data_IF_617023058811
#
_entry.id   IF_617023058811
#
_cell.length_a   1.000
_cell.length_b   1.000
_cell.length_c   1.000
_cell.angle_alpha   90.00
_cell.angle_beta   90.00
_cell.angle_gamma   90.00
#
_symmetry.space_group_name_H-M   'P 1'
#
loop_
_entity.id
_entity.type
_entity.pdbx_description
1 polymer ?
#
# COMPACT_ATOMS: atom_id res chain seq x y z
N UNK A 1 8.39 -0.06 17.00
CA UNK A 1 9.43 0.95 17.74
C UNK A 1 10.44 -0.07 18.06
N UNK A 2 11.88 -0.68 18.14
CA UNK A 2 12.70 -1.44 18.37
C UNK A 2 13.19 -1.03 19.78
N UNK A 3 13.28 -2.19 20.58
CA UNK A 3 13.83 -2.05 22.27
C UNK A 3 14.91 -2.82 22.16
N UNK A 4 15.58 -2.97 23.11
CA UNK A 4 16.32 -4.31 23.92
C UNK A 4 15.11 -4.90 24.61
N UNK A 5 15.39 -6.51 24.77
CA UNK A 5 14.56 -7.29 24.88
C UNK A 5 14.75 -6.68 27.06
N UNK A 6 15.49 -6.58 27.72
CA UNK A 6 14.87 -6.29 29.15
C UNK A 6 14.24 -5.29 28.97
N UNK A 7 14.46 -4.06 27.94
CA UNK A 7 13.71 -3.09 28.54
C UNK A 7 12.04 -2.88 28.25
N UNK A 8 11.98 -4.37 27.31
CA UNK A 8 10.24 -4.30 26.94
C UNK A 8 9.37 -3.91 27.50
N UNK A 9 9.22 -4.20 28.94
CA UNK A 9 7.88 -3.76 30.22
C UNK A 9 8.08 -2.74 30.40
N UNK A 10 9.40 -2.51 30.32
CA UNK A 10 9.30 -0.74 31.00
C UNK A 10 8.87 0.16 29.93
N UNK A 11 8.88 -0.13 28.19
CA UNK A 11 8.54 0.34 26.92
C UNK A 11 6.71 0.14 27.17
N UNK A 12 6.67 -0.59 27.10
CA UNK A 12 4.78 -1.21 27.28
C UNK A 12 4.59 -0.36 28.62
N UNK A 13 5.02 -0.53 29.27
CA UNK A 13 4.34 0.40 30.49
C UNK A 13 3.32 -0.75 31.18
N UNK A 14 2.77 -0.44 32.74
CA UNK A 14 1.65 -1.24 33.68
C UNK A 14 0.73 -1.20 32.88
N UNK A 15 0.38 -2.06 32.35
CA UNK A 15 -1.19 -2.64 31.21
C UNK A 15 -1.36 -1.74 30.03
N UNK A 16 0.11 -1.39 29.30
CA UNK A 16 0.15 -0.76 28.07
C UNK A 16 0.01 0.78 28.24
N UNK A 17 0.07 1.39 29.54
CA UNK A 17 0.31 2.98 29.25
C UNK A 17 0.86 3.91 28.83
N UNK A 18 1.81 3.28 28.70
CA UNK A 18 2.87 4.02 27.72
C UNK A 18 3.16 4.23 26.47
N UNK A 19 2.56 2.82 26.31
CA UNK A 19 2.17 2.90 24.56
C UNK A 19 1.10 3.85 23.96
N UNK A 20 -0.03 3.55 25.35
CA UNK A 20 -1.31 4.13 24.69
C UNK A 20 -1.14 5.58 24.75
N UNK A 21 -0.58 6.04 25.72
CA UNK A 21 -0.24 7.65 25.94
C UNK A 21 0.88 8.09 25.39
N UNK A 22 1.86 7.23 24.06
CA UNK A 22 2.98 7.38 22.95
C UNK A 22 1.78 7.99 21.97
N UNK A 23 0.78 6.88 21.65
CA UNK A 23 0.11 6.69 20.54
C UNK A 23 -0.98 7.87 20.30
N UNK A 24 -1.61 8.51 22.00
CA UNK A 24 -2.19 9.52 21.72
C UNK A 24 -1.64 10.92 21.75
N UNK A 25 -0.90 11.04 21.92
CA UNK A 25 0.39 12.15 22.27
C UNK A 25 0.82 12.28 20.40
N UNK A 26 1.51 10.99 19.40
CA UNK A 26 1.79 11.02 18.60
C UNK A 26 0.79 11.13 17.75
N UNK A 27 -0.26 10.66 17.67
CA UNK A 27 -1.24 10.38 16.78
C UNK A 27 -0.98 9.24 15.70
N UNK A 28 -0.05 8.31 16.37
CA UNK A 28 0.64 7.12 15.25
C UNK A 28 0.43 6.29 15.94
N UNK A 29 0.42 4.68 15.08
CA UNK A 29 -0.06 3.65 16.36
C UNK A 29 1.46 3.24 16.32
N UNK A 30 2.13 2.99 17.59
CA UNK A 30 2.76 2.53 18.07
C UNK A 30 3.02 0.92 18.71
N UNK A 31 3.85 -0.07 18.10
CA UNK A 31 4.14 -1.58 17.93
C UNK A 31 5.36 -1.01 18.89
N UNK A 32 5.97 -2.42 19.65
CA UNK A 32 7.00 -2.46 20.66
C UNK A 32 7.50 -4.08 19.88
N UNK A 33 8.52 -4.22 19.59
CA UNK A 33 9.47 -5.19 19.03
C UNK A 33 10.71 -5.37 19.89
N UNK A 34 11.26 -6.83 20.11
CA UNK A 34 12.71 -6.27 20.52
C UNK A 34 13.25 -6.61 19.89
N UNK A 35 15.04 -6.44 19.80
CA UNK A 35 15.67 -6.20 19.06
C UNK A 35 15.42 -8.10 18.31
N UNK A 36 15.57 -9.40 19.23
CA UNK A 36 15.71 -10.13 18.98
C UNK A 36 14.85 -10.94 17.73
N UNK A 37 13.75 -10.15 17.67
CA UNK A 37 11.74 -10.34 17.53
C UNK A 37 11.89 -9.91 16.30
N UNK A 38 12.53 -8.52 15.85
CA UNK A 38 12.39 -7.97 14.74
C UNK A 38 14.23 -8.45 13.68
N UNK A 39 15.43 -8.81 14.28
CA UNK A 39 16.21 -9.34 13.95
C UNK A 39 15.36 -10.56 13.05
N UNK A 40 14.83 -11.36 13.84
CA UNK A 40 14.06 -12.84 13.23
C UNK A 40 13.09 -12.38 12.07
N UNK A 41 12.19 -11.21 12.45
CA UNK A 41 11.42 -10.72 11.35
C UNK A 41 12.36 -10.24 10.23
N UNK A 42 13.37 -9.80 9.88
CA UNK A 42 14.18 -9.12 9.28
C UNK A 42 14.62 -10.41 7.89
N UNK A 43 15.31 -11.44 8.66
CA UNK A 43 15.74 -12.85 8.18
C UNK A 43 14.67 -13.57 7.48
N UNK A 44 13.37 -13.73 8.30
CA UNK A 44 12.33 -14.29 7.26
C UNK A 44 11.90 -13.31 6.03
N UNK A 45 11.55 -12.07 6.08
CA UNK A 45 11.15 -11.04 5.30
C UNK A 45 12.36 -11.19 3.82
N UNK A 46 13.81 -11.41 4.61
CA UNK A 46 15.30 -11.73 3.60
C UNK A 46 14.88 -12.41 2.82
N UNK A 47 14.83 -14.00 3.42
CA UNK A 47 14.44 -15.24 2.86
C UNK A 47 13.03 -15.29 1.84
N UNK A 48 12.06 -14.57 1.99
CA UNK A 48 11.06 -14.42 1.37
C UNK A 48 10.94 -13.79 0.22
N UNK A 49 11.60 -12.50 0.23
CA UNK A 49 12.10 -11.71 -0.98
C UNK A 49 13.00 -12.53 -1.68
N UNK A 50 14.54 -12.92 -1.05
CA UNK A 50 14.94 -13.70 -2.03
C UNK A 50 14.50 -14.50 -2.83
N UNK A 51 13.24 -15.34 -2.32
CA UNK A 51 12.97 -16.54 -3.35
C UNK A 51 11.93 -16.15 -4.28
N UNK A 52 11.11 -14.84 -3.30
CA UNK A 52 10.47 -14.17 -4.63
C UNK A 52 11.03 -13.53 -6.06
N UNK A 53 11.85 -13.20 -6.19
CA UNK A 53 13.40 -12.54 -7.22
C UNK A 53 13.53 -14.05 -7.70
N UNK A 54 14.16 -15.25 -7.19
CA UNK A 54 14.48 -16.69 -7.73
C UNK A 54 13.34 -16.81 -8.22
N UNK A 55 12.07 -17.36 -8.02
CA UNK A 55 10.75 -17.87 -8.27
C UNK A 55 10.81 -16.70 -9.60
N UNK A 56 10.33 -15.24 -9.82
CA UNK A 56 9.41 -14.51 -10.72
C UNK A 56 10.82 -14.16 -11.52
N UNK A 57 11.92 -14.47 -11.09
CA UNK A 57 12.91 -13.55 -12.44
C UNK A 57 13.74 -14.64 -12.96
N UNK A 58 13.43 -15.81 -12.11
CA UNK A 58 14.71 -17.16 -13.26
C UNK A 58 16.42 -16.90 -12.74
N UNK A 59 16.43 -16.49 -11.67
CA UNK A 59 18.29 -16.13 -11.30
C UNK A 59 18.69 -17.18 -9.87
N UNK A 60 20.11 -17.06 -9.65
CA UNK A 60 20.24 -18.03 -8.98
C UNK A 60 20.40 -17.09 -7.46
N UNK A 61 20.39 -17.67 -6.76
CA UNK A 61 20.16 -17.30 -5.16
C UNK A 61 20.96 -16.06 -4.90
N UNK A 62 22.51 -15.87 -5.47
CA UNK A 62 23.44 -15.41 -4.93
C UNK A 62 22.64 -13.75 -5.45
N UNK A 63 22.32 -13.30 -7.03
CA UNK A 63 21.70 -12.58 -7.67
C UNK A 63 20.66 -12.43 -6.88
N UNK A 64 19.88 -12.84 -6.42
CA UNK A 64 18.57 -12.80 -5.58
C UNK A 64 18.74 -11.67 -4.35
N UNK A 65 19.58 -12.76 -3.64
CA UNK A 65 20.78 -12.10 -2.38
C UNK A 65 20.98 -10.84 -2.40
N UNK A 66 21.58 -10.65 -3.80
CA UNK A 66 21.92 -8.83 -4.18
C UNK A 66 21.03 -8.01 -4.04
N UNK A 67 19.51 -8.10 -4.94
CA UNK A 67 19.18 -7.71 -4.92
C UNK A 67 18.21 -7.00 -3.66
N UNK A 68 17.64 -8.32 -3.06
CA UNK A 68 17.26 -7.89 -1.74
C UNK A 68 18.22 -6.77 -1.05
N UNK A 69 19.12 -7.28 -1.04
CA UNK A 69 20.18 -6.42 0.04
C UNK A 69 20.42 -5.00 -0.09
N UNK A 70 20.13 -4.37 -1.88
CA UNK A 70 20.53 -3.44 -2.35
C UNK A 70 19.02 -2.45 -1.98
N UNK A 71 18.01 -3.44 -1.38
CA UNK A 71 17.22 -2.84 -0.57
C UNK A 71 15.49 -2.90 -1.59
N UNK A 72 15.67 -3.92 -3.18
CA UNK A 72 14.69 -3.93 -3.91
C UNK A 72 13.61 -5.16 -2.77
N UNK A 73 12.03 -4.51 -2.88
CA UNK A 73 11.45 -5.43 -1.91
C UNK A 73 9.79 -6.36 -3.13
N UNK A 74 10.07 -5.53 -4.07
CA UNK A 74 8.99 -6.15 -4.97
C UNK A 74 9.71 -6.49 -6.52
N UNK A 75 8.70 -6.92 -7.20
CA UNK A 75 9.07 -6.93 -8.66
C UNK A 75 8.90 -5.84 -9.32
N UNK A 76 7.98 -4.77 -9.10
CA UNK A 76 7.87 -3.59 -9.86
C UNK A 76 8.83 -2.56 -9.78
N UNK A 77 9.62 -2.49 -8.49
CA UNK A 77 10.89 -1.80 -8.10
C UNK A 77 12.07 -2.23 -9.13
N UNK A 78 12.08 -3.27 -9.65
CA UNK A 78 12.86 -3.94 -10.26
C UNK A 78 12.96 -4.06 -11.74
N UNK A 79 11.10 -3.60 -12.23
CA UNK A 79 10.65 -3.81 -13.58
C UNK A 79 10.75 -2.15 -14.03
N UNK A 80 10.91 -1.51 -13.59
CA UNK A 80 10.73 0.08 -13.60
C UNK A 80 11.92 0.93 -12.89
N UNK A 81 12.93 0.96 -11.60
CA UNK A 81 14.02 1.11 -11.73
C UNK A 81 15.16 1.37 -13.02
N UNK A 82 15.59 2.40 -12.83
CA UNK A 82 16.92 3.40 -13.85
C UNK A 82 17.84 2.08 -13.81
N UNK A 83 18.36 1.92 -15.27
CA UNK A 83 19.27 1.01 -15.29
C UNK A 83 20.61 1.42 -14.47
N UNK A 84 20.64 2.08 -14.44
CA UNK A 84 22.04 2.60 -13.45
C UNK A 84 22.00 2.49 -12.07
N UNK A 85 20.90 2.22 -11.63
CA UNK A 85 20.75 1.55 -10.39
C UNK A 85 21.21 0.02 -10.49
N UNK A 86 20.87 -0.62 -11.12
CA UNK A 86 21.08 -2.18 -11.17
C UNK A 86 22.26 -2.24 -11.56
N UNK A 87 22.98 -1.07 -12.27
CA UNK A 87 24.42 -1.32 -12.62
C UNK A 87 25.74 -1.14 -11.37
N UNK A 88 24.77 -0.76 -10.15
CA UNK A 88 25.33 -0.33 -9.39
C UNK A 88 25.82 -1.16 -8.36
N UNK A 89 24.94 -2.41 -8.67
CA UNK A 89 25.22 -3.71 -8.00
C UNK A 89 26.55 -4.24 -8.24
N UNK A 90 27.12 -5.04 -7.50
CA UNK A 90 28.19 -5.78 -7.74
C UNK A 90 27.91 -6.89 -8.44
N UNK A 91 28.13 -7.11 -9.44
CA UNK A 91 28.18 -8.46 -10.48
C UNK A 91 27.19 -8.43 -11.80
N UNK A 92 26.43 -7.35 -11.69
CA UNK A 92 25.40 -6.95 -12.96
C UNK A 92 26.01 -6.46 -14.06
N UNK A 93 25.75 -6.38 -15.35
CA UNK A 93 26.14 -5.87 -16.63
C UNK A 93 25.23 -5.34 -17.00
N UNK A 94 25.21 -4.23 -18.14
CA UNK A 94 23.73 -3.73 -18.77
C UNK A 94 23.08 -5.06 -19.75
N UNK A 95 23.64 -6.53 -20.24
CA UNK A 95 22.57 -7.14 -20.29
C UNK A 95 22.10 -7.73 -19.43
N UNK A 96 22.65 -8.18 -17.92
CA UNK A 96 21.91 -8.88 -17.62
C UNK A 96 20.91 -7.99 -16.53
N UNK A 97 21.30 -6.44 -16.13
CA UNK A 97 19.90 -5.75 -15.93
C UNK A 97 18.85 -5.34 -16.74
N UNK A 98 19.55 -5.28 -18.10
CA UNK A 98 18.17 -5.64 -18.81
C UNK A 98 17.41 -6.46 -19.16
N UNK A 99 17.97 -7.72 -19.11
CA UNK A 99 17.29 -8.61 -19.33
C UNK A 99 16.29 -8.89 -17.93
N UNK A 100 17.07 -8.75 -16.53
CA UNK A 100 16.24 -9.01 -15.77
C UNK A 100 14.90 -7.84 -15.14
N UNK A 101 15.02 -6.35 -16.30
CA UNK A 101 14.26 -5.70 -16.20
C UNK A 101 12.80 -6.23 -17.09
N UNK A 102 13.19 -7.05 -18.17
CA UNK A 102 12.39 -7.69 -19.46
C UNK A 102 11.53 -8.43 -18.51
N UNK A 103 12.39 -9.85 -17.40
CA UNK A 103 11.72 -10.78 -16.84
C UNK A 103 10.95 -10.00 -16.02
N UNK A 104 11.19 -9.56 -15.30
CA UNK A 104 10.18 -8.78 -14.14
C UNK A 104 8.81 -8.04 -15.19
N UNK A 105 9.17 -7.33 -16.09
CA UNK A 105 7.57 -6.76 -16.61
C UNK A 105 7.47 -7.99 -17.38
N UNK A 106 7.53 -8.90 -18.13
CA UNK A 106 6.97 -10.00 -18.51
C UNK A 106 5.96 -10.77 -17.52
N UNK A 107 6.54 -10.88 -16.49
CA UNK A 107 6.33 -11.70 -14.99
C UNK A 107 4.92 -10.79 -14.51
N UNK A 108 5.31 -9.32 -14.55
CA UNK A 108 4.00 -9.01 -14.11
C UNK A 108 2.80 -8.69 -14.94
N UNK A 109 3.18 -8.62 -16.16
CA UNK A 109 2.31 -8.29 -16.88
C UNK A 109 1.51 -9.82 -17.12
N UNK A 110 2.10 -10.79 -17.23
CA UNK A 110 1.38 -12.57 -17.07
C UNK A 110 0.51 -12.09 -16.10
N UNK A 111 1.32 -11.70 -14.73
CA UNK A 111 0.64 -11.77 -13.44
C UNK A 111 -1.36 -10.74 -13.30
N UNK A 112 -0.75 -10.10 -14.37
CA UNK A 112 -1.91 -9.16 -14.19
C UNK A 112 -2.79 -9.72 -15.23
N UNK A 113 -2.66 -10.41 -16.39
CA UNK A 113 -3.45 -10.95 -17.48
C UNK A 113 -4.51 -11.88 -16.16
N UNK A 114 -3.30 -12.84 -16.12
CA UNK A 114 -4.38 -14.00 -15.16
C UNK A 114 -5.13 -13.32 -14.03
N UNK A 115 -5.07 -12.22 -13.69
CA UNK A 115 -5.35 -11.49 -12.29
C UNK A 115 -7.19 -10.89 -13.17
N UNK A 116 -6.91 -10.46 -14.01
CA UNK A 116 -8.42 -9.68 -15.34
C UNK A 116 -8.57 -11.19 -15.33
N UNK A 117 -8.06 -12.57 -15.77
CA UNK A 117 -8.94 -13.92 -16.53
C UNK A 117 -9.98 -14.51 -15.15
N UNK A 118 -9.70 -13.89 -13.78
CA UNK A 118 -9.74 -14.60 -12.53
C UNK A 118 -10.95 -13.72 -12.47
N UNK A 119 -10.66 -12.16 -12.25
CA UNK A 119 -11.32 -11.47 -12.12
C UNK A 119 -13.13 -11.49 -13.06
N UNK A 120 -12.64 -11.83 -14.04
CA UNK A 120 -13.73 -11.74 -15.25
C UNK A 120 -14.23 -12.91 -14.92
N UNK A 121 -13.67 -14.67 -14.86
CA UNK A 121 -14.30 -15.65 -14.06
C UNK A 121 -15.66 -15.33 -12.46
N UNK A 122 -14.93 -14.51 -12.10
CA UNK A 122 -15.90 -14.20 -10.75
C UNK A 122 -17.02 -13.05 -11.05
N UNK A 123 -17.20 -12.69 -12.21
CA UNK A 123 -18.02 -11.95 -12.56
C UNK A 123 -17.76 -10.30 -12.74
N UNK A 124 -16.63 -10.33 -12.76
CA UNK A 124 -16.80 -8.35 -12.87
C UNK A 124 -17.13 -7.73 -13.91
N UNK A 125 -17.77 -6.72 -13.73
CA UNK A 125 -18.18 -6.06 -15.03
C UNK A 125 -17.19 -5.11 -16.01
N UNK A 126 -17.14 -4.50 -16.82
CA UNK A 126 -16.91 -4.04 -17.78
C UNK A 126 -16.77 -2.11 -17.42
N UNK A 127 -17.98 -1.86 -16.49
CA UNK A 127 -18.04 -0.74 -15.61
C UNK A 127 -16.78 -0.70 -14.67
N UNK A 128 -16.23 -1.90 -14.02
CA UNK A 128 -15.42 -1.31 -12.99
C UNK A 128 -14.33 -2.15 -13.70
N UNK A 129 -13.89 -2.70 -14.46
CA UNK A 129 -13.16 -2.76 -15.40
C UNK A 129 -12.08 -1.97 -15.97
N UNK A 130 -13.09 -0.77 -16.77
CA UNK A 130 -12.85 0.60 -17.51
C UNK A 130 -12.78 1.82 -16.53
N UNK A 131 -12.83 1.47 -15.20
CA UNK A 131 -12.70 2.65 -13.77
C UNK A 131 -11.14 2.65 -13.74
N UNK A 132 -10.44 4.05 -14.16
CA UNK A 132 -9.24 4.50 -13.79
C UNK A 132 -8.47 4.14 -12.47
N UNK A 133 -7.39 3.95 -12.16
CA UNK A 133 -6.89 3.93 -10.82
C UNK A 133 -7.15 2.27 -10.22
N UNK A 134 -7.93 1.47 -10.72
CA UNK A 134 -7.51 0.24 -10.35
C UNK A 134 -6.51 -0.59 -11.31
N UNK A 135 -5.74 -1.76 -10.65
CA UNK A 135 -4.69 -2.20 -11.08
C UNK A 135 -5.82 -3.52 -11.63
N UNK A 136 -5.30 -4.51 -12.57
CA UNK A 136 -6.08 -6.12 -12.32
C UNK A 136 -6.02 -6.77 -11.66
N UNK A 137 -4.64 -6.69 -10.87
CA UNK A 137 -4.72 -7.15 -9.07
C UNK A 137 -5.43 -7.12 -8.27
N UNK A 138 -5.94 -5.22 -7.95
CA UNK A 138 -7.13 -5.34 -7.38
C UNK A 138 -8.40 -5.56 -7.84
N UNK A 139 -8.60 -5.65 -9.03
CA UNK A 139 -9.79 -5.32 -9.30
C UNK A 139 -10.44 -6.95 -9.38
N UNK A 140 -9.11 -7.87 -9.15
CA UNK A 140 -9.44 -9.60 -8.96
C UNK A 140 -9.91 -9.68 -7.19
N UNK A 141 -9.23 -8.83 -6.53
CA UNK A 141 -8.95 -8.83 -5.31
C UNK A 141 -10.53 -8.18 -4.57
N UNK A 142 -11.18 -7.09 -5.18
CA UNK A 142 -12.59 -6.70 -5.63
C UNK A 142 -13.54 -7.81 -5.81
N UNK A 143 -13.50 -8.41 -6.70
CA UNK A 143 -14.33 -9.21 -7.42
C UNK A 143 -14.42 -10.96 -6.31
N UNK A 144 -13.05 -11.27 -5.98
CA UNK A 144 -12.85 -12.27 -4.63
C UNK A 144 -14.29 -11.49 -3.51
N UNK A 145 -14.28 -10.34 -3.25
CA UNK A 145 -15.35 -9.78 -2.03
C UNK A 145 -16.70 -9.63 -2.45
N UNK A 146 -16.80 -10.07 -4.02
CA UNK A 146 -18.26 -9.67 -4.39
C UNK A 146 -18.52 -8.39 -4.91
N UNK A 147 -17.75 -7.49 -4.94
CA UNK A 147 -17.65 -6.10 -5.78
C UNK A 147 -17.26 -6.57 -7.07
N UNK A 148 -18.78 -6.21 -7.99
CA UNK A 148 -18.27 -6.56 -9.06
C UNK A 148 -18.41 -5.32 -10.12
N UNK A 149 -19.77 -4.22 -9.84
CA UNK A 149 -19.90 -3.55 -10.32
C UNK A 149 -19.24 -1.98 -10.42
N UNK A 150 -19.71 -0.84 -10.66
CA UNK A 150 -19.17 0.44 -10.60
C UNK A 150 -19.74 0.95 -9.47
N UNK A 151 -21.29 0.51 -9.24
CA UNK A 151 -22.23 0.71 -8.34
C UNK A 151 -21.87 -0.07 -7.38
N UNK A 152 -21.46 -1.44 -7.14
CA UNK A 152 -20.87 -1.62 -5.73
C UNK A 152 -19.50 -1.46 -5.16
N UNK A 153 -18.16 -0.99 -6.28
CA UNK A 153 -17.60 -0.13 -5.53
C UNK A 153 -17.57 1.48 -5.23
N UNK A 154 -18.82 2.21 -5.74
CA UNK A 154 -18.96 3.22 -5.48
C UNK A 154 -19.78 3.63 -3.63
N UNK A 155 -20.65 2.17 -3.19
CA UNK A 155 -21.26 1.89 -2.30
C UNK A 155 -20.27 1.65 -0.87
N UNK A 156 -18.81 1.21 -1.39
CA UNK A 156 -18.10 0.95 -0.40
C UNK A 156 -17.18 1.82 0.31
N UNK A 157 -16.97 2.25 1.79
CA UNK A 157 -15.95 3.13 2.19
C UNK A 157 -14.84 3.28 2.63
N UNK A 158 -14.01 3.82 2.36
CA UNK A 158 -12.70 4.28 1.93
C UNK A 158 -11.73 3.49 2.90
N UNK A 159 -12.61 3.13 4.05
CA UNK A 159 -11.68 2.32 5.23
C UNK A 159 -12.01 0.66 4.85
N UNK A 160 -13.04 0.37 4.41
CA UNK A 160 -13.26 -0.75 3.77
C UNK A 160 -12.09 -0.93 2.77
N UNK A 161 -11.17 -0.64 1.72
CA UNK A 161 -10.60 -0.39 1.07
C UNK A 161 -9.49 -0.42 1.59
N UNK A 162 -9.31 0.79 1.67
CA UNK A 162 -7.55 1.18 2.33
C UNK A 162 -7.41 0.35 4.11
N UNK A 163 -8.21 0.18 4.85
CA UNK A 163 -8.28 -0.93 6.02
C UNK A 163 -8.26 0.44 6.89
N UNK A 164 -8.39 -0.08 8.03
CA UNK A 164 -8.82 1.09 9.43
C UNK A 164 -8.65 -0.05 10.82
N UNK A 165 -9.18 1.05 11.78
CA UNK A 165 -8.78 0.53 13.60
C UNK A 165 -10.14 0.48 13.57
N UNK A 166 -10.97 -0.26 14.04
CA UNK A 166 -12.48 0.10 14.64
C UNK A 166 -12.12 -0.43 16.51
N UNK A 167 -12.95 0.50 17.17
CA UNK A 167 -12.84 -0.34 18.48
C UNK A 167 -13.96 -0.80 18.80
N UNK A 168 -13.14 -2.17 19.58
CA UNK A 168 -14.67 -3.35 19.52
C UNK A 168 -14.52 -3.14 20.97
N UNK A 169 -15.08 -3.18 21.91
CA UNK A 169 -15.29 -2.95 23.44
C UNK A 169 -14.18 -2.61 24.16
N UNK A 170 -14.04 -1.44 23.70
CA UNK A 170 -12.69 -0.58 24.48
C UNK A 170 -11.19 -1.08 24.15
N UNK A 171 -11.49 -2.15 23.40
CA UNK A 171 -9.91 -2.78 22.60
C UNK A 171 -9.89 -2.04 20.82
N UNK A 172 -8.72 -1.28 20.50
CA UNK A 172 -8.60 -1.17 19.09
C UNK A 172 -8.79 -2.56 18.41
N UNK A 173 -9.20 -2.83 17.20
CA UNK A 173 -9.04 -4.13 16.19
C UNK A 173 -8.62 -3.29 15.21
N UNK A 174 -7.73 -4.22 14.07
CA UNK A 174 -7.07 -3.41 12.74
C UNK A 174 -8.40 -4.40 11.91
N UNK A 175 -8.63 -3.80 11.10
CA UNK A 175 -9.37 -4.42 10.29
C UNK A 175 -8.76 -4.26 8.96
N UNK A 176 -8.46 -5.30 8.19
CA UNK A 176 -7.75 -5.46 7.10
C UNK A 176 -7.98 -4.98 6.17
N UNK A 177 -8.26 -3.85 5.45
CA UNK A 177 -8.66 -3.43 3.78
C UNK A 177 -8.30 -4.24 3.02
N UNK A 178 -9.12 -4.34 1.91
CA UNK A 178 -9.30 -5.28 0.79
C UNK A 178 -8.21 -5.14 -0.31
N UNK A 179 -7.51 -3.55 -0.21
CA UNK A 179 -6.88 -3.06 -1.04
C UNK A 179 -5.32 -2.81 -0.33
N UNK A 180 -5.38 -3.07 0.82
CA UNK A 180 -4.13 -2.46 1.83
C UNK A 180 -3.46 -2.96 1.64
N UNK A 181 -3.25 -4.76 0.94
CA UNK A 181 -1.74 -5.21 0.32
C UNK A 181 -1.12 -4.55 -0.70
N UNK A 182 -1.78 -3.68 -1.65
CA UNK A 182 -1.70 -2.95 -2.44
C UNK A 182 -0.78 -1.12 -2.58
N UNK A 183 -0.84 -0.90 -1.23
CA UNK A 183 -0.28 0.14 -0.93
C UNK A 183 -1.91 1.42 -0.81
N UNK A 184 -2.94 1.02 -1.15
CA UNK A 184 -4.10 1.79 -0.96
C UNK A 184 -4.06 2.44 -0.03
N UNK A 185 -3.71 3.79 0.13
CA UNK A 185 -4.07 5.28 1.30
C UNK A 185 -5.54 5.12 1.54
N UNK A 186 -5.61 5.65 2.66
CA UNK A 186 -7.23 6.40 2.95
C UNK A 186 -7.50 7.37 1.84
N UNK A 187 -6.77 8.28 1.30
CA UNK A 187 -6.89 9.13 0.92
C UNK A 187 -7.06 8.70 -0.79
N UNK A 188 -6.59 7.96 -1.06
CA UNK A 188 -6.72 7.34 -2.48
C UNK A 188 -8.01 6.92 -2.24
N UNK A 189 -8.11 5.79 -1.59
CA UNK A 189 -9.40 5.30 -1.97
C UNK A 189 -10.45 5.80 -1.47
N UNK A 190 -10.86 7.52 -0.07
CA UNK A 190 -11.80 7.78 -0.78
C UNK A 190 -12.16 8.88 -2.24
N UNK A 191 -10.82 9.30 -2.80
CA UNK A 191 -11.00 9.55 -4.04
C UNK A 191 -11.23 8.67 -5.46
N UNK A 192 -11.05 7.02 -5.29
CA UNK A 192 -11.48 6.55 -6.06
C UNK A 192 -13.20 6.46 -6.01
N UNK A 193 -13.68 6.16 -4.54
CA UNK A 193 -14.65 6.09 -4.23
C UNK A 193 -15.58 7.18 -4.97
N UNK A 194 -15.15 8.27 -4.48
CA UNK A 194 -15.70 9.66 -4.57
C UNK A 194 -15.79 9.51 -6.61
N UNK A 195 -14.99 9.72 -6.92
CA UNK A 195 -15.40 9.31 -8.56
C UNK A 195 -15.96 8.50 -8.89
N UNK A 196 -15.61 7.55 -8.62
CA UNK A 196 -16.61 6.43 -9.34
C UNK A 196 -18.35 6.93 -8.71
N UNK A 197 -18.95 7.59 -7.19
CA UNK A 197 -19.59 7.78 -7.23
C UNK A 197 -20.45 9.11 -8.27
N UNK A 198 -19.52 9.79 -8.59
CA UNK A 198 -19.28 11.11 -9.87
C UNK A 198 -19.88 10.82 -10.76
N UNK A 199 -18.98 9.47 -11.54
CA UNK A 199 -19.87 9.15 -12.40
C UNK A 199 -21.06 8.42 -12.66
N UNK A 200 -21.43 7.89 -12.03
CA UNK A 200 -22.49 7.41 -11.40
C UNK A 200 -23.96 8.69 -11.35
N UNK A 201 -23.34 9.59 -11.05
CA UNK A 201 -24.12 10.58 -10.89
C UNK A 201 -24.74 10.90 -9.23
N UNK A 202 -24.21 10.27 -8.28
CA UNK A 202 -24.75 10.08 -7.52
C UNK A 202 -24.30 11.14 -6.53
N UNK A 203 -23.80 11.65 -6.67
CA UNK A 203 -22.70 12.99 -6.32
C UNK A 203 -22.43 13.99 -7.23
N UNK A 204 -22.45 15.54 -7.33
CA UNK A 204 -22.46 16.72 -8.06
C UNK A 204 -20.99 16.86 -8.02
N UNK A 205 -20.65 16.85 -9.25
CA UNK A 205 -18.89 17.07 -9.50
C UNK A 205 -18.34 18.44 -8.55
N UNK A 206 -19.75 19.46 -8.95
CA UNK A 206 -19.57 20.88 -8.43
C UNK A 206 -19.62 21.13 -6.52
N UNK A 207 -19.67 20.06 -6.01
CA UNK A 207 -19.36 19.66 -4.32
C UNK A 207 -18.40 19.22 -4.22
N UNK A 208 -17.09 18.78 -4.87
CA UNK A 208 -15.65 18.02 -5.06
C UNK A 208 -15.07 19.11 -4.75
N UNK A 209 -15.24 20.55 -5.10
CA UNK A 209 -13.62 22.08 -4.34
C UNK A 209 -13.56 21.60 -3.35
N UNK A 210 -12.30 21.62 -3.10
CA UNK A 210 -11.78 21.98 -1.71
C UNK A 210 -11.92 23.40 -0.77
N UNK A 211 -12.61 23.33 -0.03
CA UNK A 211 -12.69 24.49 0.68
C UNK A 211 -11.85 25.65 0.51
N UNK A 212 -11.51 26.24 -0.85
CA UNK A 212 -10.65 27.05 -1.20
C UNK A 212 -11.74 28.57 -1.61
N UNK A 213 -11.99 28.95 -0.06
CA UNK A 213 -12.56 30.53 -0.22
C UNK A 213 -12.75 30.84 0.97
N UNK A 214 -12.30 30.69 2.28
CA UNK A 214 -12.91 31.70 3.70
C UNK A 214 -11.53 32.84 3.90
N UNK A 215 -9.95 33.12 3.35
CA UNK A 215 -9.10 33.69 3.73
C UNK A 215 -8.60 34.32 2.34
N UNK A 216 -9.44 35.30 2.24
CA UNK A 216 -9.06 36.76 1.81
C UNK A 216 -9.99 37.71 1.88
N UNK A 217 -10.32 38.23 3.06
CA UNK A 217 -10.90 39.61 3.35
C UNK A 217 -10.49 39.90 5.01
N UNK A 218 -9.46 40.11 5.32
CA UNK A 218 -9.01 41.24 6.87
C UNK A 218 -7.77 41.40 6.58
N UNK A 219 -7.15 42.63 5.26
CA UNK A 219 -6.41 43.58 5.69
C UNK A 219 -7.07 44.85 4.67
N UNK A 220 -7.40 45.48 5.55
CA UNK A 220 -7.14 46.84 5.47
C UNK A 220 -8.60 47.83 6.40
N UNK A 221 -8.51 48.12 7.72
CA UNK A 221 -8.85 48.99 8.11
C UNK A 221 -8.12 49.55 9.74
N UNK A 222 -6.98 50.33 9.83
CA UNK A 222 -6.63 50.34 10.96
C UNK A 222 -5.33 51.81 10.83
N UNK A 223 -5.53 52.59 9.93
CA UNK A 223 -5.10 53.97 9.89
C UNK A 223 -6.20 54.81 10.79
N UNK A 224 -5.69 55.15 12.26
CA UNK A 224 -5.85 56.45 12.57
C UNK A 224 -6.73 56.43 14.09
N UNK A 225 -5.96 56.53 15.01
CA UNK A 225 -6.08 57.81 16.07
C UNK A 225 -5.25 57.72 17.24
#
# INVERSE_FOLDING_TARGET
>A
VVVPDEQLSLAIGRRGQNVRLASQLTGLDIDIVTETDDSARRQVEFAERTKLFMDALDIDEMMAQLLVSEGFTNLEEVAYVELDELLSIDGFDEGTAGELQARARDNLEAANIKAMENARALGIEDSLVQFEGLTPQMLEALAKDGIKTLEDFATCADWELAGGWTTVKGARVKDKGLLEDYDMSLEEAQNLVMTARVMLGWVDPTELEPAADAADADEDEEAGA
#
